data_IF_201789871923
#
_entry.id   IF_201789871923
#
_cell.length_a   1.000
_cell.length_b   1.000
_cell.length_c   1.000
_cell.angle_alpha   90.00
_cell.angle_beta   90.00
_cell.angle_gamma   90.00
#
_symmetry.space_group_name_H-M   'P 1'
#
loop_
_entity.id
_entity.type
_entity.pdbx_description
1 polymer ?
#
# COMPACT_ATOMS: atom_id res chain seq x y z
N UNK A 1 -5.10 8.15 11.42
CA UNK A 1 -4.14 8.73 10.38
C UNK A 1 -4.95 9.22 8.88
N UNK A 2 -4.57 9.97 8.06
CA UNK A 2 -4.74 10.26 7.27
C UNK A 2 -3.94 8.97 6.10
N UNK A 3 -5.34 8.34 4.79
CA UNK A 3 -4.56 7.92 3.56
C UNK A 3 -3.61 8.79 3.10
N UNK A 4 -2.41 8.59 2.57
CA UNK A 4 -1.71 9.07 1.60
C UNK A 4 -2.85 9.29 0.38
N UNK A 5 -2.77 10.64 -0.17
CA UNK A 5 -3.72 10.73 -1.07
C UNK A 5 -3.28 10.25 -3.35
N UNK A 6 -4.11 8.76 -3.47
CA UNK A 6 -3.77 9.01 -4.91
C UNK A 6 -3.25 9.65 -5.17
N UNK A 7 -3.74 10.86 -5.83
CA UNK A 7 -2.80 12.02 -6.42
C UNK A 7 -1.09 11.50 -6.29
N UNK A 8 -0.86 11.15 -4.74
CA UNK A 8 0.83 11.40 -4.66
C UNK A 8 1.42 10.16 -5.30
N UNK A 9 0.57 9.22 -5.51
CA UNK A 9 1.25 7.96 -6.12
C UNK A 9 1.48 7.84 -7.34
N UNK A 10 0.33 8.71 -8.09
CA UNK A 10 0.55 9.01 -10.03
C UNK A 10 1.40 9.41 -9.89
N UNK A 11 2.69 10.69 -8.77
CA UNK A 11 3.81 11.31 -9.30
C UNK A 11 4.91 9.96 -9.27
N UNK A 12 4.51 9.22 -8.33
CA UNK A 12 5.75 8.35 -8.25
C UNK A 12 6.34 7.35 -9.31
N UNK A 13 7.77 7.08 -9.55
CA UNK A 13 7.94 6.21 -10.71
C UNK A 13 7.58 4.84 -10.72
N UNK A 14 7.80 3.98 -11.39
CA UNK A 14 7.27 2.60 -11.62
C UNK A 14 8.06 1.83 -10.55
N UNK A 15 8.95 2.11 -10.51
CA UNK A 15 10.35 1.54 -9.51
C UNK A 15 9.97 2.15 -7.94
N UNK A 16 9.57 3.30 -7.88
CA UNK A 16 8.92 3.44 -6.75
C UNK A 16 7.89 3.20 -6.04
N UNK A 17 6.86 2.93 -7.12
CA UNK A 17 5.70 2.38 -6.38
C UNK A 17 6.13 0.77 -6.13
N UNK A 18 6.82 0.29 -6.77
CA UNK A 18 7.22 -1.04 -7.00
C UNK A 18 8.15 -1.69 -5.24
N UNK A 19 8.99 -0.46 -5.14
CA UNK A 19 9.33 -0.63 -3.82
C UNK A 19 8.66 0.02 -2.80
N UNK A 20 7.94 0.81 -2.60
CA UNK A 20 6.78 0.93 -1.73
C UNK A 20 5.63 0.11 -1.28
N UNK A 21 5.33 -0.91 -2.05
CA UNK A 21 4.15 -1.75 -2.49
C UNK A 21 4.99 -2.86 -1.65
N UNK A 22 6.36 -3.60 -1.78
CA UNK A 22 7.21 -4.58 -1.55
C UNK A 22 7.34 -4.23 0.34
N UNK A 23 7.74 -2.85 0.39
CA UNK A 23 7.88 -2.42 1.87
C UNK A 23 6.42 -2.21 2.83
N UNK A 24 5.53 -1.87 2.43
CA UNK A 24 4.28 -1.36 2.92
C UNK A 24 3.26 -3.83 2.96
N UNK A 25 3.88 -4.05 2.21
CA UNK A 25 3.40 -5.58 2.46
C UNK A 25 4.31 -6.17 3.56
N UNK A 26 5.61 -6.08 3.77
CA UNK A 26 6.55 -6.04 4.84
C UNK A 26 5.82 -5.74 6.69
N UNK A 27 5.58 -4.63 5.98
CA UNK A 27 5.19 -3.80 7.43
C UNK A 27 3.63 -4.74 7.68
N UNK A 28 2.65 -4.59 6.79
CA UNK A 28 1.19 -5.55 6.92
C UNK A 28 1.54 -6.61 7.51
N UNK A 29 2.39 -7.38 7.31
CA UNK A 29 2.91 -8.73 7.93
C UNK A 29 3.36 -8.86 9.08
N UNK A 30 4.25 -7.62 9.63
CA UNK A 30 4.77 -7.39 11.07
C UNK A 30 3.63 -7.13 12.03
N UNK A 31 2.53 -5.85 11.23
CA UNK A 31 1.44 -6.04 12.27
C UNK A 31 0.78 -6.67 12.23
N UNK A 32 0.07 -7.60 11.22
CA UNK A 32 -0.61 -8.85 11.52
C UNK A 32 0.02 -9.83 12.98
N UNK A 33 1.54 -9.68 12.75
CA UNK A 33 2.10 -10.64 13.76
C UNK A 33 2.12 -9.69 15.28
N UNK A 34 2.04 -8.78 15.18
CA UNK A 34 1.90 -7.75 16.60
C UNK A 34 0.54 -7.92 17.36
N UNK A 35 -0.44 -7.91 15.98
CA UNK A 35 -1.86 -7.65 16.38
C UNK A 35 -2.02 -9.03 16.93
N UNK A 36 -1.66 -10.18 16.73
CA UNK A 36 -1.55 -11.50 16.95
C UNK A 36 -1.14 -11.84 18.14
N UNK A 37 -0.01 -11.57 18.26
CA UNK A 37 0.83 -11.42 19.46
C UNK A 37 0.64 -10.80 20.78
N UNK A 38 0.52 -9.92 21.00
CA UNK A 38 -0.25 -8.28 21.75
C UNK A 38 -1.15 -7.62 21.73
N UNK A 39 -2.09 -8.22 20.35
CA UNK A 39 -3.30 -7.02 20.01
C UNK A 39 -2.57 -5.95 20.12
N UNK A 40 -2.92 -4.93 18.59
CA UNK A 40 -2.96 -3.71 18.60
C UNK A 40 -3.93 -2.62 19.03
N UNK A 41 -3.20 -1.43 19.69
CA UNK A 41 -4.21 -0.81 19.97
C UNK A 41 -5.06 -0.07 18.64
N UNK A 42 -5.22 -0.26 17.96
CA UNK A 42 -6.09 0.11 16.99
C UNK A 42 -5.68 -0.45 15.51
N UNK A 43 -6.49 -1.86 15.42
CA UNK A 43 -6.65 -2.75 13.83
C UNK A 43 -6.64 -2.29 12.84
N UNK A 44 -7.42 -0.87 12.82
CA UNK A 44 -7.67 -0.15 11.67
C UNK A 44 -6.48 0.11 10.69
N UNK A 45 -4.91 0.15 11.27
CA UNK A 45 -3.91 0.65 10.80
C UNK A 45 -3.80 -0.59 9.88
N UNK A 46 -4.02 -2.14 9.87
CA UNK A 46 -3.89 -2.96 8.63
C UNK A 46 -4.81 -2.91 7.87
N UNK A 47 -6.60 -2.34 8.00
CA UNK A 47 -6.58 -2.33 6.88
C UNK A 47 -6.60 -1.06 5.90
N UNK A 48 -6.28 -0.23 6.61
CA UNK A 48 -5.58 1.53 6.08
C UNK A 48 -4.28 0.97 5.04
N UNK A 49 -3.61 0.20 5.34
CA UNK A 49 -2.25 -0.20 5.01
C UNK A 49 -2.19 -1.00 3.43
N UNK A 50 -3.88 -2.20 3.85
CA UNK A 50 -4.05 -2.97 2.77
C UNK A 50 -4.76 -2.05 1.74
N UNK A 51 -5.68 -0.97 1.53
CA UNK A 51 -5.77 -0.41 1.13
C UNK A 51 -5.04 0.44 0.27
N UNK A 52 -4.11 0.90 0.89
CA UNK A 52 -2.80 1.81 0.10
C UNK A 52 -2.28 0.91 -0.35
N UNK A 53 -2.06 -0.68 -0.13
CA UNK A 53 -1.16 -1.49 -1.07
C UNK A 53 -2.23 -1.79 -2.50
N UNK A 54 -3.19 -2.21 -2.01
CA UNK A 54 -4.21 -1.67 -3.64
C UNK A 54 -4.16 -0.57 -4.55
N UNK A 55 -4.44 0.67 -3.48
CA UNK A 55 -4.41 2.03 -4.64
C UNK A 55 -3.18 2.04 -5.20
N UNK A 56 -2.08 1.63 -4.78
CA UNK A 56 -0.67 1.29 -5.51
C UNK A 56 -0.45 0.39 -7.02
N UNK A 57 -0.95 -0.62 -6.60
CA UNK A 57 -1.22 -1.53 -7.55
C UNK A 57 -2.28 -1.10 -8.76
N UNK A 58 -3.47 -0.83 -8.47
CA UNK A 58 -4.16 -0.18 -8.98
C UNK A 58 -3.56 1.05 -9.94
N UNK A 59 -3.04 1.76 -9.40
CA UNK A 59 -1.86 3.10 -10.57
C UNK A 59 -0.95 2.13 -11.22
N UNK A 60 -0.33 0.96 -10.82
CA UNK A 60 0.69 0.46 -11.77
C UNK A 60 -0.45 -0.24 -13.22
N UNK A 61 -1.66 -1.22 -12.87
CA UNK A 61 -2.50 -1.56 -13.22
C UNK A 61 -3.29 -0.33 -14.30
N UNK A 62 -3.45 0.89 -14.18
CA UNK A 62 -3.75 2.06 -14.81
C UNK A 62 -2.66 2.19 -15.84
N UNK A 63 -1.15 2.55 -15.38
CA UNK A 63 -0.29 2.57 -16.34
C UNK A 63 0.32 1.53 -17.46
N UNK A 64 -0.01 0.48 -16.81
CA UNK A 64 0.16 -0.11 -17.72
C UNK A 64 -0.68 -0.41 -19.06
N UNK A 65 -2.09 -0.86 -18.77
CA UNK A 65 -3.30 -0.38 -19.65
C UNK A 65 -2.90 0.99 -20.51
N UNK A 66 -2.19 1.92 -20.21
CA UNK A 66 -2.06 3.53 -21.00
C UNK A 66 -1.11 3.26 -22.10
N UNK A 67 -0.19 2.31 -21.64
CA UNK A 67 1.04 2.08 -22.31
C UNK A 67 0.92 1.23 -23.49
N UNK A 68 -0.55 0.53 -23.42
CA UNK A 68 -1.26 -0.80 -24.28
C UNK A 68 -2.07 0.33 -25.18
N UNK A 69 -2.51 0.77 -24.89
CA UNK A 69 -3.89 1.95 -25.84
C UNK A 69 -3.06 3.14 -26.41
#
# INVERSE_FOLDING_TARGET
MALKKYKDFSKMTDSALETEISAAKQRMTELKFEHKVKGLSNPSVITHLRREIAQMSTTQTERSKNKNA
#
